data_IF_618048384357
#
_entry.id   IF_618048384357
#
_cell.length_a   1.000
_cell.length_b   1.000
_cell.length_c   1.000
_cell.angle_alpha   90.00
_cell.angle_beta   90.00
_cell.angle_gamma   90.00
#
_symmetry.space_group_name_H-M   'P 1'
#
loop_
_entity.id
_entity.type
_entity.pdbx_description
1 polymer ?
#
# COMPACT_ATOMS: atom_id res chain seq x y z
N UNK A 1 -12.41 -29.59 14.79
CA UNK A 1 -12.19 -28.52 15.25
C UNK A 1 -12.38 -27.20 14.43
N UNK A 2 -13.26 -27.22 13.29
CA UNK A 2 -13.17 -25.60 12.67
C UNK A 2 -13.80 -24.54 13.40
N UNK A 3 -13.30 -23.76 14.34
CA UNK A 3 -13.85 -22.43 14.62
C UNK A 3 -14.45 -21.89 13.50
N UNK A 4 -16.34 -21.61 13.36
CA UNK A 4 -16.74 -20.86 12.99
C UNK A 4 -16.01 -19.64 13.19
N UNK A 5 -15.42 -19.35 12.42
CA UNK A 5 -14.86 -17.52 13.02
C UNK A 5 -16.62 -16.45 12.31
N UNK A 6 -16.91 -16.21 13.29
CA UNK A 6 -18.24 -15.02 13.11
C UNK A 6 -17.85 -13.87 12.62
N UNK A 7 -17.70 -13.80 11.05
CA UNK A 7 -17.65 -13.05 10.51
C UNK A 7 -18.39 -12.51 10.09
N UNK A 8 -18.73 -11.01 10.64
CA UNK A 8 -19.94 -10.07 10.67
C UNK A 8 -20.44 -9.94 8.96
N UNK A 9 -21.48 -11.36 8.82
CA UNK A 9 -21.75 -11.35 7.52
C UNK A 9 -22.44 -10.29 7.00
N UNK A 10 -23.52 -9.43 7.56
CA UNK A 10 -24.13 -8.40 6.98
C UNK A 10 -23.27 -7.56 6.24
N UNK A 11 -22.13 -7.20 6.96
CA UNK A 11 -21.10 -5.90 6.42
C UNK A 11 -20.54 -6.26 5.23
N UNK A 12 -19.89 -7.34 5.25
CA UNK A 12 -19.05 -8.32 4.20
C UNK A 12 -20.08 -8.10 2.87
N UNK A 13 -21.34 -8.81 2.91
CA UNK A 13 -22.06 -8.20 1.69
C UNK A 13 -22.31 -7.04 1.23
N UNK A 14 -22.82 -6.06 2.17
CA UNK A 14 -23.02 -5.16 1.81
C UNK A 14 -22.07 -3.81 1.27
N UNK A 15 -20.49 -3.83 1.54
CA UNK A 15 -19.22 -3.80 0.81
C UNK A 15 -19.26 -4.49 -0.39
N UNK A 16 -19.29 -5.55 -0.56
CA UNK A 16 -18.99 -6.26 -1.79
C UNK A 16 -20.75 -5.78 -2.78
N UNK A 17 -21.48 -5.70 -2.56
CA UNK A 17 -22.77 -4.98 -3.24
C UNK A 17 -22.41 -3.63 -3.61
N UNK A 18 -22.51 -2.53 -2.54
CA UNK A 18 -22.00 -1.67 -2.91
C UNK A 18 -20.64 -1.30 -3.78
N UNK A 19 -19.39 -2.00 -3.95
CA UNK A 19 -18.06 -1.93 -4.37
C UNK A 19 -18.93 -1.92 -6.15
N UNK A 20 -19.50 -2.90 -6.43
CA UNK A 20 -20.22 -3.62 -7.37
C UNK A 20 -21.26 -3.03 -8.03
N UNK A 21 -22.29 -2.17 -7.27
CA UNK A 21 -23.03 -1.02 -7.67
C UNK A 21 -22.47 0.19 -8.44
N UNK A 22 -21.63 0.46 -7.70
CA UNK A 22 -20.41 1.78 -7.74
C UNK A 22 -19.77 1.48 -9.43
N UNK A 23 -18.87 -0.01 -9.48
CA UNK A 23 -18.03 -0.09 -10.79
C UNK A 23 -19.51 -0.22 -11.74
N UNK A 24 -20.27 -0.84 -11.42
CA UNK A 24 -21.65 -0.62 -12.71
C UNK A 24 -21.80 0.66 -12.92
N UNK A 25 -21.94 1.79 -11.77
CA UNK A 25 -22.33 3.19 -12.25
C UNK A 25 -21.15 3.64 -13.07
N UNK A 26 -20.13 3.56 -12.66
CA UNK A 26 -18.74 4.25 -13.03
C UNK A 26 -18.98 3.96 -14.87
N UNK A 27 -19.24 2.74 -14.42
CA UNK A 27 -18.64 1.95 -16.23
C UNK A 27 -20.15 2.47 -17.36
N UNK A 28 -21.14 2.60 -16.48
CA UNK A 28 -21.95 3.29 -17.66
C UNK A 28 -22.27 4.52 -17.84
N UNK A 29 -21.64 5.29 -16.78
CA UNK A 29 -21.32 6.85 -17.36
C UNK A 29 -20.25 7.06 -17.25
N UNK A 30 -19.01 7.24 -18.21
CA UNK A 30 -17.84 7.83 -17.58
C UNK A 30 -17.63 9.08 -17.02
N UNK A 31 -18.68 10.09 -17.78
CA UNK A 31 -18.69 11.60 -17.81
C UNK A 31 -19.67 11.58 -16.16
N UNK A 32 -20.02 10.77 -15.76
CA UNK A 32 -21.06 11.21 -14.23
C UNK A 32 -19.90 12.01 -13.51
N UNK A 33 -20.80 12.26 -12.50
CA UNK A 33 -20.09 13.37 -11.46
C UNK A 33 -19.49 11.98 -10.39
N UNK A 34 -19.87 11.30 -10.37
CA UNK A 34 -19.03 9.88 -9.42
C UNK A 34 -17.59 9.96 -10.12
N UNK A 35 -18.06 9.10 -11.31
CA UNK A 35 -16.77 9.24 -12.41
C UNK A 35 -15.32 10.22 -12.57
N UNK A 36 -16.02 11.43 -12.13
CA UNK A 36 -15.19 12.46 -12.51
C UNK A 36 -14.74 13.14 -10.95
N UNK A 37 -15.07 12.46 -10.03
CA UNK A 37 -14.67 12.50 -8.22
C UNK A 37 -13.59 11.63 -8.11
N UNK A 38 -13.95 10.38 -8.36
CA UNK A 38 -13.27 8.77 -8.72
C UNK A 38 -11.68 9.10 -9.69
N UNK A 39 -12.23 10.15 -10.84
CA UNK A 39 -10.99 10.31 -11.58
C UNK A 39 -10.41 11.48 -11.32
N UNK A 40 -10.65 12.44 -10.20
CA UNK A 40 -9.85 13.57 -9.99
C UNK A 40 -8.56 12.94 -9.59
N UNK A 41 -7.14 13.46 -10.63
CA UNK A 41 -5.85 13.41 -10.40
C UNK A 41 -5.51 13.15 -9.23
N UNK A 42 -5.47 13.70 -8.17
CA UNK A 42 -4.94 14.10 -7.12
C UNK A 42 -5.55 12.69 -5.96
N UNK A 43 -6.73 12.15 -6.15
CA UNK A 43 -7.44 11.23 -5.70
C UNK A 43 -6.49 9.94 -6.05
N UNK A 44 -6.47 9.80 -7.79
CA UNK A 44 -5.82 8.91 -8.29
C UNK A 44 -4.42 8.45 -7.81
N UNK A 45 -3.87 9.64 -7.16
CA UNK A 45 -2.25 9.87 -7.37
C UNK A 45 -2.18 9.24 -5.93
N UNK A 46 -3.18 9.82 -4.75
CA UNK A 46 -2.71 9.20 -3.70
C UNK A 46 -3.03 7.17 -3.65
N UNK A 47 -4.44 7.11 -4.55
CA UNK A 47 -4.35 5.50 -4.64
C UNK A 47 -3.02 5.15 -5.26
N UNK A 48 -2.33 5.38 -6.29
CA UNK A 48 -0.67 4.92 -6.79
C UNK A 48 0.20 5.09 -5.64
N UNK A 49 -0.14 5.76 -4.82
CA UNK A 49 0.61 5.97 -3.26
C UNK A 49 0.52 5.39 -1.84
N UNK A 50 -0.25 5.01 -2.07
CA UNK A 50 -1.27 4.02 -1.50
C UNK A 50 -0.08 2.82 -1.00
N UNK A 51 0.32 2.16 -1.83
CA UNK A 51 1.71 0.98 -1.61
C UNK A 51 2.79 1.47 -1.15
N UNK A 52 3.68 2.68 -1.34
CA UNK A 52 4.73 3.29 -0.67
C UNK A 52 3.97 3.58 0.71
N UNK A 53 2.61 4.01 1.26
CA UNK A 53 2.10 4.90 2.22
C UNK A 53 1.82 3.62 3.45
N UNK A 54 1.51 2.65 2.70
CA UNK A 54 1.72 1.40 3.49
C UNK A 54 2.69 0.85 4.10
N UNK A 55 3.90 0.50 3.35
CA UNK A 55 5.32 0.73 3.42
C UNK A 55 5.80 1.61 4.53
N UNK A 56 6.24 2.68 4.25
CA UNK A 56 6.20 3.77 5.28
C UNK A 56 5.77 4.40 6.67
N UNK A 57 4.28 3.82 6.57
CA UNK A 57 3.81 4.51 8.08
C UNK A 57 4.13 4.01 9.27
N UNK A 58 4.13 2.57 9.11
CA UNK A 58 4.76 1.93 10.37
C UNK A 58 6.51 2.33 10.83
N UNK A 59 7.43 1.67 10.17
CA UNK A 59 8.66 2.53 10.68
C UNK A 59 8.70 3.82 10.86
N UNK A 60 7.68 4.97 10.29
CA UNK A 60 7.63 6.28 10.46
C UNK A 60 7.52 6.50 11.94
N UNK A 61 6.51 5.71 12.18
CA UNK A 61 5.29 6.26 13.46
C UNK A 61 6.10 5.20 14.25
N UNK A 62 7.17 4.41 14.61
CA UNK A 62 7.69 3.93 15.68
C UNK A 62 8.93 4.60 15.60
N UNK A 63 9.64 5.04 14.74
CA UNK A 63 10.47 6.00 14.83
C UNK A 63 10.25 7.61 15.42
N UNK A 64 9.25 8.13 15.40
CA UNK A 64 8.63 9.33 16.31
C UNK A 64 8.24 9.29 16.97
N UNK A 65 7.90 8.00 17.45
CA UNK A 65 7.47 7.14 18.70
C UNK A 65 8.23 7.52 19.86
N UNK A 66 9.49 7.08 19.61
CA UNK A 66 10.76 6.77 20.24
C UNK A 66 12.02 7.73 20.21
N UNK A 67 11.81 8.65 19.08
CA UNK A 67 12.44 9.62 18.97
C UNK A 67 12.21 11.26 19.81
N UNK A 68 10.78 11.71 19.55
CA UNK A 68 10.49 12.70 19.83
C UNK A 68 9.12 12.73 20.67
N UNK A 69 8.55 11.74 20.40
CA UNK A 69 7.11 11.23 20.80
C UNK A 69 5.97 11.42 20.16
N UNK A 70 4.49 11.06 20.32
CA UNK A 70 3.64 11.58 19.23
C UNK A 70 2.62 12.47 20.37
N UNK A 71 3.39 13.80 20.76
CA UNK A 71 2.83 15.25 21.32
C UNK A 71 3.03 16.31 20.74
N UNK A 72 1.87 17.40 20.61
CA UNK A 72 2.40 18.57 19.82
C UNK A 72 2.91 18.86 18.64
N UNK A 73 4.09 19.37 18.08
CA UNK A 73 4.34 19.54 16.58
C UNK A 73 4.50 18.21 15.88
N UNK A 74 4.87 16.97 17.01
CA UNK A 74 5.01 16.03 16.21
C UNK A 74 4.22 15.36 15.24
N UNK A 75 2.83 15.37 16.00
CA UNK A 75 1.57 14.82 15.49
C UNK A 75 1.29 15.66 13.95
N UNK A 76 1.30 16.80 13.99
CA UNK A 76 1.19 17.56 12.26
C UNK A 76 2.69 17.21 11.53
N UNK A 77 3.68 16.89 12.17
CA UNK A 77 4.70 16.70 11.77
C UNK A 77 4.91 15.25 10.83
N UNK A 78 3.93 14.33 11.98
CA UNK A 78 4.12 12.88 11.14
C UNK A 78 3.24 12.83 9.78
N UNK A 79 1.98 13.21 9.28
CA UNK A 79 1.25 12.83 7.58
C UNK A 79 2.02 13.46 6.83
N UNK A 80 2.87 14.93 7.40
CA UNK A 80 3.71 15.36 6.03
C UNK A 80 4.99 14.51 6.04
N UNK A 81 5.67 14.08 6.96
CA UNK A 81 6.81 13.27 6.87
C UNK A 81 6.80 11.99 6.15
N UNK A 82 5.37 11.33 6.38
CA UNK A 82 4.68 10.15 5.29
C UNK A 82 4.25 10.19 4.24
N UNK A 83 3.73 11.30 4.15
CA UNK A 83 3.54 11.84 2.67
C UNK A 83 4.67 11.92 1.97
N UNK A 84 6.06 12.90 2.50
CA UNK A 84 6.93 13.23 1.60
C UNK A 84 7.94 11.87 1.41
N UNK A 85 8.23 11.19 2.36
CA UNK A 85 8.80 9.57 2.35
C UNK A 85 8.11 8.91 1.46
N UNK A 86 6.91 8.57 1.47
CA UNK A 86 6.19 8.07 0.68
C UNK A 86 6.25 7.94 -0.96
N UNK A 87 5.69 9.75 -1.16
CA UNK A 87 5.93 9.92 -2.39
C UNK A 87 7.55 10.28 -3.26
N UNK A 88 8.86 10.09 -2.67
CA UNK A 88 9.79 10.30 -3.13
C UNK A 88 10.59 8.53 -2.58
N UNK A 89 9.71 7.39 -2.46
CA UNK A 89 10.05 6.05 -2.42
C UNK A 89 9.42 5.73 -3.64
N UNK A 90 8.14 6.37 -4.40
CA UNK A 90 6.79 6.09 -5.13
C UNK A 90 7.94 6.74 -6.67
N UNK A 91 8.52 7.51 -6.63
CA UNK A 91 9.36 7.65 -7.67
C UNK A 91 10.52 8.00 -7.95
N UNK A 92 11.41 7.44 -6.96
CA UNK A 92 12.74 6.69 -6.80
C UNK A 92 13.19 5.61 -6.46
N UNK A 93 11.76 4.61 -6.41
CA UNK A 93 11.87 3.46 -6.46
C UNK A 93 11.01 2.59 -7.05
N UNK A 94 9.78 2.79 -6.87
CA UNK A 94 8.80 2.04 -7.24
C UNK A 94 8.40 2.42 -8.63
N UNK A 95 8.30 3.96 -9.38
CA UNK A 95 8.28 3.99 -10.62
C UNK A 95 9.41 3.51 -11.85
N UNK A 96 10.93 3.85 -11.30
CA UNK A 96 11.57 3.69 -12.30
C UNK A 96 11.23 1.56 -12.21
N UNK A 97 11.69 1.17 -10.91
CA UNK A 97 11.16 -0.63 -10.86
C UNK A 97 10.26 -0.76 -12.04
N UNK A 98 8.81 -0.05 -12.07
CA UNK A 98 7.99 -0.06 -12.79
C UNK A 98 8.15 -0.21 -14.24
N UNK A 99 8.49 0.91 -14.47
CA UNK A 99 9.27 1.40 -15.86
C UNK A 99 10.55 0.47 -16.16
N UNK A 100 11.36 -0.26 -15.43
CA UNK A 100 12.76 -0.88 -16.22
C UNK A 100 12.03 -2.12 -16.69
N UNK A 101 12.42 -2.46 -17.62
CA UNK A 101 12.22 -3.44 -18.62
C UNK A 101 12.49 -4.69 -18.26
N UNK A 102 12.21 -5.96 -19.00
CA UNK A 102 12.18 -7.06 -18.39
C UNK A 102 13.55 -8.10 -17.52
N UNK A 103 14.28 -7.61 -17.67
CA UNK A 103 15.77 -8.20 -16.98
C UNK A 103 15.60 -7.12 -15.78
N UNK A 104 14.98 -6.15 -15.28
CA UNK A 104 14.98 -6.82 -13.98
C UNK A 104 13.74 -6.94 -13.20
N UNK A 105 12.69 -7.48 -14.00
CA UNK A 105 11.59 -7.92 -13.99
C UNK A 105 12.18 -9.61 -12.48
N UNK A 106 12.95 -10.08 -13.44
CA UNK A 106 13.43 -11.59 -13.13
C UNK A 106 14.38 -11.16 -11.60
N UNK A 107 15.38 -10.48 -11.46
CA UNK A 107 15.92 -9.44 -10.26
C UNK A 107 15.30 -10.17 -8.95
N UNK A 108 14.47 -9.57 -8.99
CA UNK A 108 13.27 -10.05 -7.14
C UNK A 108 13.61 -11.57 -7.35
N UNK A 109 13.13 -12.32 -8.11
CA UNK A 109 12.82 -13.71 -8.35
C UNK A 109 14.38 -14.29 -8.02
N UNK A 110 15.16 -14.14 -8.52
CA UNK A 110 16.31 -14.46 -8.48
C UNK A 110 17.43 -13.64 -6.67
N UNK A 111 16.94 -12.74 -6.50
CA UNK A 111 17.04 -12.13 -5.14
C UNK A 111 16.63 -12.71 -3.86
N UNK A 112 15.36 -13.05 -4.46
CA UNK A 112 14.23 -13.83 -3.33
C UNK A 112 14.73 -15.43 -3.39
N UNK A 113 15.45 -15.83 -4.48
CA UNK A 113 15.57 -17.38 -4.02
C UNK A 113 17.07 -17.30 -3.75
N UNK A 114 18.20 -16.64 -3.77
CA UNK A 114 19.21 -16.21 -2.93
C UNK A 114 19.07 -16.02 -1.33
N UNK A 115 18.57 -15.45 -1.01
CA UNK A 115 17.79 -14.75 0.11
C UNK A 115 16.96 -16.03 0.82
N UNK A 116 16.22 -17.44 0.12
CA UNK A 116 15.70 -18.02 0.78
C UNK A 116 16.56 -19.27 1.10
N UNK A 117 17.68 -19.44 0.21
CA UNK A 117 19.18 -20.18 0.02
C UNK A 117 20.28 -19.92 1.19
N UNK A 118 20.16 -18.25 1.46
CA UNK A 118 20.86 -18.07 2.48
C UNK A 118 20.38 -18.63 4.20
N UNK A 119 18.64 -18.42 3.67
CA UNK A 119 18.57 -18.09 5.31
C UNK A 119 18.04 -19.66 5.51
N UNK A 120 18.05 -20.45 4.80
CA UNK A 120 17.59 -21.96 4.89
C UNK A 120 19.70 -22.65 5.00
N UNK A 121 20.56 -21.71 4.26
CA UNK A 121 21.83 -22.33 5.14
C UNK A 121 22.14 -22.29 6.28
N UNK A 122 21.44 -20.72 6.78
CA UNK A 122 21.92 -20.46 8.06
C UNK A 122 20.83 -21.09 9.53
N UNK A 123 19.89 -21.45 8.48
CA UNK A 123 18.55 -22.08 9.92
C UNK A 123 19.19 -23.56 9.87
N UNK A 124 19.83 -24.56 9.16
CA UNK A 124 20.48 -25.71 9.33
C UNK A 124 21.65 -25.86 10.09
N UNK A 125 22.12 -24.79 10.75
CA UNK A 125 23.32 -24.65 10.99
C UNK A 125 23.58 -24.54 12.96
N UNK A 126 22.88 -24.03 13.10
CA UNK A 126 21.58 -24.51 14.14
C UNK A 126 21.28 -25.26 15.10
#
# INVERSE_FOLDING_TARGET
>A
MARHLPMPMPGVLATVVGTLLLLAGVSRQADGGIARVLGWSPLVYLGRLSYSLYLWHWPLLVLLRWTYGLQGAALWLYPVLLLAVSAASYHLVEQPLRNAGPLLRWAPMKTLASAGLLVALCGVAT
#
